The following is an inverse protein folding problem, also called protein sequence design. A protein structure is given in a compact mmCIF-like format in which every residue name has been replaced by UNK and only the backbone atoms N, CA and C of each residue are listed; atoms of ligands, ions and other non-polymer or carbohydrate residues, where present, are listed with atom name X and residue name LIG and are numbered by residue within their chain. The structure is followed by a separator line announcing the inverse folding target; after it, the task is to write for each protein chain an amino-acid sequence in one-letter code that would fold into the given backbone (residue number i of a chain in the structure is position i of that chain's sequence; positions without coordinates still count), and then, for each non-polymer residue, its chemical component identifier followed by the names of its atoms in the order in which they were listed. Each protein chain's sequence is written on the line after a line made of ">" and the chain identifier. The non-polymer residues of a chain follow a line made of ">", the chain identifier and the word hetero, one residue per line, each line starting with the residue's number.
data_IF_764008265751
#
_entry.id   IF_764008265751
#
_cell.length_a   1.000
_cell.length_b   1.000
_cell.length_c   1.000
_cell.angle_alpha   90.00
_cell.angle_beta   90.00
_cell.angle_gamma   90.00
#
_symmetry.space_group_name_H-M   'P 1'
#
loop_
_entity.id
_entity.type
_entity.pdbx_description
1 polymer ?
#
# COMPACT_ATOMS: atom_id res chain seq x y z
N UNK A 1 -14.10 -9.11 3.21
CA UNK A 1 -12.95 -8.24 3.35
C UNK A 1 -11.65 -9.11 3.37
N UNK A 2 -10.66 -8.69 2.58
CA UNK A 2 -9.28 -9.24 2.41
C UNK A 2 -8.93 -8.21 3.63
N UNK A 3 -7.52 -8.39 4.12
CA UNK A 3 -6.66 -7.64 5.24
C UNK A 3 -5.27 -8.41 5.08
N UNK A 4 -4.70 -7.36 4.87
CA UNK A 4 -2.93 -7.92 4.55
C UNK A 4 -2.06 -7.78 6.07
N UNK A 5 -2.25 -6.58 6.31
CA UNK A 5 -1.48 -5.81 7.96
C UNK A 5 -1.58 -6.71 8.98
N UNK A 6 -0.22 -7.16 9.20
CA UNK A 6 -0.38 -7.66 10.68
C UNK A 6 -0.49 -6.74 11.63
N UNK A 7 0.22 -5.32 11.52
CA UNK A 7 -0.06 -4.62 12.22
C UNK A 7 -1.57 -3.84 12.80
N UNK A 8 -2.17 -3.87 11.80
CA UNK A 8 -3.77 -3.61 12.04
C UNK A 8 -4.68 -4.45 12.89
N UNK A 9 -4.54 -5.97 12.61
CA UNK A 9 -4.92 -6.83 13.42
C UNK A 9 -4.08 -6.58 15.09
N UNK A 10 -3.25 -6.33 15.04
CA UNK A 10 -1.74 -6.21 16.55
C UNK A 10 -2.96 -4.79 17.39
N UNK A 11 -2.91 -3.88 16.48
CA UNK A 11 -3.67 -2.41 17.63
C UNK A 11 -4.96 -2.49 17.12
N UNK A 12 -5.82 -3.60 16.69
CA UNK A 12 -7.08 -3.56 16.90
C UNK A 12 -7.62 -3.98 17.77
N UNK A 13 -9.17 -3.41 18.84
CA UNK A 13 -9.18 -4.04 20.22
C UNK A 13 -9.76 -5.76 19.25
N UNK A 14 -9.25 -6.77 20.39
CA UNK A 14 -9.63 -8.17 19.99
C UNK A 14 -10.79 -8.33 19.77
N UNK A 15 -12.23 -7.68 20.58
CA UNK A 15 -13.26 -8.11 20.38
C UNK A 15 -14.23 -7.71 19.08
N UNK A 16 -13.69 -6.26 18.70
CA UNK A 16 -14.02 -5.93 17.59
C UNK A 16 -13.48 -6.50 16.16
N UNK A 17 -11.76 -6.88 16.07
CA UNK A 17 -11.58 -7.67 15.05
C UNK A 17 -12.21 -9.52 14.99
N UNK A 18 -12.29 -9.84 16.52
CA UNK A 18 -13.33 -10.78 16.46
C UNK A 18 -14.75 -10.72 15.73
N UNK A 19 -15.70 -9.77 15.67
CA UNK A 19 -16.34 -9.55 15.10
C UNK A 19 -16.65 -9.68 14.09
N UNK A 20 -15.76 -9.25 13.46
CA UNK A 20 -15.60 -8.35 12.03
C UNK A 20 -15.19 -10.02 11.46
N UNK A 21 -14.15 -10.88 11.85
CA UNK A 21 -13.61 -12.40 11.62
C UNK A 21 -15.07 -12.99 11.24
N UNK A 22 -16.03 -13.27 12.24
CA UNK A 22 -17.34 -13.54 12.73
C UNK A 22 -18.36 -13.22 11.54
N UNK A 23 -18.69 -12.46 11.37
CA UNK A 23 -19.77 -11.97 10.49
C UNK A 23 -19.66 -11.23 9.41
N UNK A 24 -18.47 -11.12 8.80
CA UNK A 24 -17.71 -11.00 7.31
C UNK A 24 -16.87 -12.27 6.90
N UNK A 25 -16.88 -12.77 5.29
CA UNK A 25 -15.82 -13.24 4.76
C UNK A 25 -14.84 -12.50 5.16
N UNK A 26 -13.86 -12.50 6.08
CA UNK A 26 -12.68 -12.61 6.36
C UNK A 26 -11.76 -13.66 5.61
N UNK A 27 -10.66 -12.72 5.13
CA UNK A 27 -9.65 -13.26 4.35
C UNK A 27 -8.31 -12.78 4.54
N UNK A 28 -7.77 -12.98 5.11
CA UNK A 28 -5.92 -12.63 5.79
C UNK A 28 -4.56 -13.25 4.33
N UNK A 29 -4.40 -12.32 3.96
CA UNK A 29 -3.42 -12.44 3.20
C UNK A 29 -1.75 -11.75 3.67
N UNK A 30 -0.90 -12.42 3.26
CA UNK A 30 0.39 -12.12 3.54
C UNK A 30 0.83 -10.71 4.04
N UNK A 31 1.57 -9.92 4.68
CA UNK A 31 1.39 -8.51 4.83
C UNK A 31 2.19 -7.87 3.98
N UNK A 32 1.46 -6.90 3.32
CA UNK A 32 1.72 -6.15 1.90
C UNK A 32 2.52 -4.97 2.01
N UNK A 33 3.04 -5.02 2.72
CA UNK A 33 4.40 -3.99 3.95
C UNK A 33 5.79 -4.95 3.21
N UNK A 34 6.05 -6.44 3.17
CA UNK A 34 6.71 -7.47 2.70
C UNK A 34 6.68 -7.85 1.38
N UNK A 35 7.90 -8.17 0.86
CA UNK A 35 8.03 -8.74 -0.68
C UNK A 35 8.23 -10.19 -0.55
N UNK A 36 7.58 -10.61 -1.47
CA UNK A 36 7.97 -12.54 -1.04
C UNK A 36 7.71 -13.55 -0.35
N UNK A 37 6.77 -13.00 0.63
CA UNK A 37 5.66 -13.44 1.18
C UNK A 37 4.54 -14.08 0.58
N UNK A 38 4.16 -13.95 -0.58
CA UNK A 38 2.93 -14.22 -1.78
C UNK A 38 2.14 -13.60 -1.78
N UNK A 39 2.46 -11.80 -1.44
CA UNK A 39 1.62 -10.67 -1.56
C UNK A 39 2.72 -9.73 -2.29
N UNK A 40 2.28 -8.75 -2.75
CA UNK A 40 2.56 -7.51 -3.51
C UNK A 40 3.42 -6.65 -2.25
N UNK A 41 5.05 -6.09 -1.92
CA UNK A 41 5.19 -5.36 -1.38
C UNK A 41 5.25 -4.12 -1.76
N UNK A 42 3.97 -3.70 -1.47
CA UNK A 42 3.81 -2.45 -1.84
C UNK A 42 4.13 -0.90 -0.54
N UNK A 43 5.41 -1.06 -0.25
CA UNK A 43 6.23 -0.27 0.78
C UNK A 43 7.45 0.08 0.47
N UNK A 44 8.56 1.10 -0.03
CA UNK A 44 9.84 1.26 -0.23
C UNK A 44 10.29 2.04 0.78
N UNK A 45 11.48 1.49 0.97
CA UNK A 45 12.11 2.53 1.90
C UNK A 45 13.22 3.37 1.46
N UNK A 46 12.57 3.66 0.20
CA UNK A 46 13.49 4.97 -0.45
C UNK A 46 12.34 5.68 -1.83
N UNK A 47 12.97 6.33 -2.65
CA UNK A 47 12.71 6.86 -3.70
C UNK A 47 12.55 5.86 -4.88
N UNK A 48 11.28 5.91 -5.53
CA UNK A 48 10.61 5.08 -6.53
C UNK A 48 10.24 5.65 -7.74
N UNK A 49 11.08 5.72 -8.40
CA UNK A 49 11.29 5.91 -10.45
C UNK A 49 10.15 5.87 -10.81
N UNK A 50 8.76 6.47 -10.02
CA UNK A 50 7.32 5.98 -10.60
C UNK A 50 7.52 7.59 -12.18
N UNK A 51 7.97 8.32 -11.82
CA UNK A 51 7.43 9.73 -12.48
C UNK A 51 8.60 9.26 -14.04
N UNK A 52 8.75 8.07 -14.34
CA UNK A 52 9.44 7.73 -15.83
C UNK A 52 9.06 6.90 -16.12
N UNK A 53 7.82 6.00 -15.34
CA UNK A 53 6.76 4.67 -15.93
C UNK A 53 5.63 5.44 -15.73
N UNK A 54 5.30 6.36 -15.77
CA UNK A 54 3.84 7.11 -15.82
C UNK A 54 3.89 8.21 -17.44
N UNK A 55 3.30 8.15 -18.53
CA UNK A 55 2.83 8.74 -19.72
C UNK A 55 1.76 9.36 -19.90
N UNK A 56 1.21 9.65 -19.10
CA UNK A 56 -0.06 10.09 -19.14
C UNK A 56 0.23 11.30 -17.73
N UNK A 57 -0.46 12.34 -18.76
CA UNK A 57 -0.04 13.90 -17.97
C UNK A 57 -0.80 13.85 -16.76
N UNK A 58 -2.23 13.49 -16.56
CA UNK A 58 -3.57 13.39 -15.82
C UNK A 58 -3.01 12.56 -14.48
N UNK A 59 -2.75 11.30 -14.97
CA UNK A 59 -2.39 10.54 -13.74
C UNK A 59 -0.46 11.03 -13.34
N UNK A 60 0.23 11.66 -13.96
CA UNK A 60 1.30 12.48 -13.01
C UNK A 60 0.59 13.56 -12.39
N UNK A 61 -0.20 14.04 -12.83
CA UNK A 61 -0.59 15.22 -11.88
C UNK A 61 -1.48 14.88 -10.44
N UNK A 62 -1.93 13.85 -10.50
CA UNK A 62 -2.56 13.15 -9.25
C UNK A 62 -1.28 12.63 -8.38
N UNK A 63 -0.40 11.48 -9.30
CA UNK A 63 0.15 11.02 -8.26
C UNK A 63 1.45 12.02 -7.44
N UNK A 64 1.71 13.58 -8.38
CA UNK A 64 2.53 14.66 -7.45
C UNK A 64 1.74 15.05 -6.52
N UNK A 65 0.11 14.92 -6.38
CA UNK A 65 -0.58 15.78 -6.12
C UNK A 65 -0.77 14.61 -4.56
N UNK A 66 -1.24 13.24 -5.02
CA UNK A 66 -0.93 12.45 -3.67
C UNK A 66 0.50 12.51 -3.10
N UNK A 67 1.33 12.35 -3.46
CA UNK A 67 2.52 12.33 -2.97
C UNK A 67 3.12 14.11 -2.24
N UNK A 68 2.90 14.83 -2.56
CA UNK A 68 2.68 16.09 -1.91
C UNK A 68 1.71 16.31 -0.89
N UNK A 69 1.17 15.70 -0.79
CA UNK A 69 -0.13 16.10 0.60
C UNK A 69 0.11 14.63 1.34
N UNK A 70 0.44 13.57 0.79
CA UNK A 70 1.30 12.38 1.92
C UNK A 70 2.30 12.69 2.74
N UNK A 71 3.20 13.86 1.77
CA UNK A 71 4.38 13.78 2.46
C UNK A 71 4.55 15.23 3.49
N UNK A 72 3.22 16.45 3.08
CA UNK A 72 2.84 17.30 3.56
C UNK A 72 2.09 17.13 5.00
N UNK A 73 1.66 16.15 5.17
CA UNK A 73 0.85 15.73 6.11
C UNK A 73 1.24 14.56 7.13
N UNK A 74 2.24 13.97 6.91
CA UNK A 74 3.13 12.45 7.26
C UNK A 74 3.16 13.53 8.87
N UNK A 75 2.83 12.59 9.83
CA UNK A 75 3.65 12.58 11.08
C UNK A 75 2.49 14.49 12.02
N UNK A 76 1.70 14.55 10.92
CA UNK A 76 1.59 15.87 11.18
C UNK A 76 0.52 15.73 12.70
N UNK A 77 0.05 16.97 12.97
CA UNK A 77 -1.31 16.87 14.41
C UNK A 77 -1.58 15.62 14.98
N UNK A 78 -0.74 14.96 15.21
CA UNK A 78 -0.48 13.76 16.18
C UNK A 78 -0.61 12.39 15.68
N UNK A 79 -0.91 12.69 13.93
CA UNK A 79 -0.75 11.37 13.15
C UNK A 79 0.32 10.10 13.51
N UNK A 80 0.49 9.53 12.78
CA UNK A 80 1.39 8.08 12.48
C UNK A 80 2.04 9.18 11.69
N UNK A 81 3.34 9.34 11.90
CA UNK A 81 4.32 9.02 10.85
C UNK A 81 5.17 7.71 10.57
N UNK A 82 4.78 7.85 8.78
CA UNK A 82 5.20 6.60 8.64
C UNK A 82 7.09 6.82 8.06
N UNK A 83 7.57 6.42 9.21
CA UNK A 83 9.08 6.55 8.37
C UNK A 83 9.31 6.05 6.94
N UNK A 84 9.17 5.03 6.28
CA UNK A 84 9.32 4.63 5.12
C UNK A 84 9.02 6.43 3.60
N UNK A 85 7.94 6.98 4.22
CA UNK A 85 7.34 7.92 3.61
C UNK A 85 8.15 9.34 3.66
N UNK A 86 8.24 9.44 5.21
CA UNK A 86 9.83 10.44 5.30
C UNK A 86 10.77 10.00 5.06
N UNK A 87 11.68 8.88 4.75
CA UNK A 87 12.76 8.59 3.87
C UNK A 87 12.34 9.11 2.39
N UNK A 88 11.32 9.30 1.95
CA UNK A 88 11.11 9.61 0.49
C UNK A 88 10.99 8.06 -0.27
N UNK A 89 10.21 7.32 0.34
CA UNK A 89 9.95 6.27 -0.29
C UNK A 89 8.17 6.45 -0.53
N UNK A 90 7.26 5.20 -1.02
CA UNK A 90 5.60 5.19 -0.70
C UNK A 90 5.40 3.99 0.09
N UNK A 91 4.54 4.65 0.83
CA UNK A 91 3.18 3.11 0.93
C UNK A 91 2.47 3.22 0.68
N UNK A 92 1.93 1.91 0.36
CA UNK A 92 0.13 1.98 -0.33
C UNK A 92 0.26 0.46 -0.16
N UNK A 93 0.59 0.05 0.66
CA UNK A 93 0.32 -1.49 1.12
C UNK A 93 -1.24 -2.01 1.24
N UNK A 94 -1.83 -1.58 1.63
CA UNK A 94 -3.95 -1.58 1.40
C UNK A 94 -3.48 -1.95 -0.13
N UNK A 95 -3.31 -1.60 -1.09
CA UNK A 95 -3.42 -1.88 -2.47
C UNK A 95 -3.25 -3.38 -2.47
N UNK A 96 -2.02 -4.16 -2.04
CA UNK A 96 -1.97 -5.69 -1.77
C UNK A 96 -3.65 -6.44 -1.81
N UNK A 97 -4.74 -6.02 -0.97
CA UNK A 97 -5.75 -6.23 -0.85
C UNK A 97 -6.68 -6.40 -2.21
N UNK A 98 -6.49 -5.35 -2.35
CA UNK A 98 -7.12 -5.16 -4.54
C UNK A 98 -6.15 -6.15 -5.29
N UNK A 99 -4.99 -6.06 -5.29
CA UNK A 99 -4.40 -7.19 -6.24
C UNK A 99 -4.96 -8.72 -5.71
N UNK A 100 -5.19 -8.55 -4.57
CA UNK A 100 -5.22 -10.57 -4.18
C UNK A 100 -7.15 -10.45 -5.21
N UNK A 101 -8.02 -8.96 -4.97
CA UNK A 101 -9.19 -9.49 -5.63
C UNK A 101 -9.33 -9.50 -6.79
N UNK A 102 -8.14 -8.97 -7.47
CA UNK A 102 -8.39 -8.70 -8.96
C UNK A 102 -6.90 -9.86 -9.56
N UNK A 103 -7.11 -10.55 -8.69
CA UNK A 103 -5.75 -11.87 -9.40
C UNK A 103 -4.38 -11.36 -10.11
N UNK A 104 -3.59 -10.09 -9.83
CA UNK A 104 -2.59 -9.36 -9.17
C UNK A 104 -1.13 -9.69 -8.70
N UNK A 105 -1.26 -10.67 -8.00
CA UNK A 105 -0.58 -11.58 -6.98
C UNK A 105 0.96 -11.82 -7.67
N UNK A 106 0.74 -11.44 -8.89
CA UNK A 106 2.72 -11.21 -9.55
C UNK A 106 2.89 -10.24 -9.51
N UNK A 107 2.37 -9.01 -9.53
CA UNK A 107 3.37 -7.56 -8.56
C UNK A 107 4.24 -7.82 -7.31
N UNK A 108 5.42 -7.62 -7.66
CA UNK A 108 6.31 -8.40 -6.26
C UNK A 108 6.41 -6.82 -5.34
N UNK A 109 6.69 -6.17 -6.29
CA UNK A 109 7.08 -4.63 -5.24
C UNK A 109 6.32 -3.08 -6.22
N UNK A 110 6.57 -2.41 -5.44
CA UNK A 110 6.42 -0.95 -5.77
C UNK A 110 6.91 -0.59 -7.13
N UNK A 111 7.59 -0.75 -7.17
CA UNK A 111 8.86 -0.79 -8.54
C UNK A 111 8.39 -1.27 -9.99
N UNK A 112 7.79 -2.46 -9.56
CA UNK A 112 7.25 -3.60 -10.51
C UNK A 112 5.53 -3.29 -11.01
N UNK A 113 4.97 -2.51 -9.73
CA UNK A 113 3.31 -2.03 -9.47
C UNK A 113 3.71 -1.12 -11.04
N UNK A 114 4.25 -0.12 -11.07
CA UNK A 114 4.28 1.15 -11.75
C UNK A 114 4.89 0.16 -13.47
N UNK A 115 5.59 -0.74 -13.28
CA UNK A 115 6.12 -1.40 -14.50
C UNK A 115 4.86 -1.89 -15.27
N UNK A 116 3.94 -2.91 -14.51
CA UNK A 116 2.75 -3.32 -15.08
C UNK A 116 1.83 -2.87 -15.45
N UNK A 117 1.27 -1.74 -15.01
CA UNK A 117 0.34 -0.77 -15.17
C UNK A 117 0.94 -0.33 -16.77
N UNK A 118 2.35 -0.21 -16.93
CA UNK A 118 2.57 0.92 -18.39
C UNK A 118 1.91 1.55 -18.44
N UNK A 119 1.56 2.91 -17.62
CA UNK A 119 0.25 3.83 -18.07
C UNK A 119 0.16 4.72 -19.17
N UNK A 120 -0.12 4.33 -20.16
CA UNK A 120 0.09 4.67 -21.33
C UNK A 120 -0.70 5.71 -21.73
#
# INVERSE_FOLDING_TARGET
>A
MVQHSDWNESVTEPTKLKYTQTVTDYHKIADGNAVGNGTPGLKSDGKVAWETKINDEKLTNIWNTAIRLGNQYNGKDGRYLNESVDEGGLDFSDLSEVCYILGLMEIKDTDQFFDYFQVK
#
